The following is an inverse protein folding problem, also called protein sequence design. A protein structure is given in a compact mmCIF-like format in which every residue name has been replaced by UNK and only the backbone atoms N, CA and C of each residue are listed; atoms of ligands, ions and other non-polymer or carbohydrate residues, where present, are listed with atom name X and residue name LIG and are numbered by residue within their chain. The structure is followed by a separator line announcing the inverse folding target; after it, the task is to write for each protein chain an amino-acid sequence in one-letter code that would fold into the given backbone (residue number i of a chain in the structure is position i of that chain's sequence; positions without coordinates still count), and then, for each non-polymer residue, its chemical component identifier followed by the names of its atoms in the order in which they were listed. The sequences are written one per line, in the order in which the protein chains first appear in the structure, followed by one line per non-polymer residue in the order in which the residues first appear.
data_IF_934821852053
#
_entry.id   IF_934821852053
#
_cell.length_a   1.000
_cell.length_b   1.000
_cell.length_c   1.000
_cell.angle_alpha   90.00
_cell.angle_beta   90.00
_cell.angle_gamma   90.00
#
_symmetry.space_group_name_H-M   'P 1'
#
loop_
_entity.id
_entity.type
_entity.pdbx_description
1 polymer ?
#
# COMPACT_ATOMS: atom_id res chain seq x y z
N UNK A 1 11.99 6.56 40.91
CA UNK A 1 11.68 6.81 39.44
C UNK A 1 12.86 6.84 38.90
N UNK A 2 13.39 5.88 37.79
CA UNK A 2 14.32 5.67 36.81
C UNK A 2 13.98 6.09 35.56
N UNK A 3 14.94 7.17 35.44
CA UNK A 3 14.63 8.44 33.96
C UNK A 3 15.68 7.68 33.16
N UNK A 4 15.39 8.04 31.92
CA UNK A 4 16.62 8.15 30.61
C UNK A 4 16.35 9.48 30.00
N UNK A 5 17.27 10.56 30.16
CA UNK A 5 17.60 11.56 29.17
C UNK A 5 18.39 11.06 27.85
N UNK A 6 17.94 11.51 26.68
CA UNK A 6 18.25 11.46 25.82
C UNK A 6 19.22 12.73 24.84
N UNK A 7 19.85 12.79 24.26
CA UNK A 7 20.70 14.39 23.80
C UNK A 7 20.02 15.04 22.82
N UNK A 8 19.37 13.35 21.41
CA UNK A 8 18.66 13.77 20.53
C UNK A 8 17.81 12.69 20.81
N UNK A 9 16.28 12.89 20.12
CA UNK A 9 15.48 11.99 19.76
C UNK A 9 15.02 11.58 18.17
N UNK A 10 15.68 12.26 17.39
CA UNK A 10 15.33 12.26 15.99
C UNK A 10 16.53 12.20 15.19
N UNK A 11 16.64 11.53 14.29
CA UNK A 11 17.69 11.52 12.75
C UNK A 11 17.30 11.10 11.46
N UNK A 12 17.63 11.19 10.41
CA UNK A 12 17.33 10.44 9.36
C UNK A 12 17.14 9.02 9.44
N UNK A 13 17.06 8.09 8.79
CA UNK A 13 17.58 6.53 8.76
C UNK A 13 19.02 6.73 7.83
N UNK A 14 19.92 5.99 8.15
CA UNK A 14 21.51 5.13 7.59
C UNK A 14 22.00 6.94 8.07
N UNK A 15 21.75 7.35 8.68
CA UNK A 15 22.48 8.66 8.85
C UNK A 15 23.69 7.79 10.02
N UNK A 16 24.98 8.46 9.93
CA UNK A 16 25.90 7.67 10.68
C UNK A 16 26.97 8.72 11.37
N UNK A 17 26.47 10.25 11.30
CA UNK A 17 26.96 11.23 11.63
C UNK A 17 26.94 11.53 13.44
N UNK A 18 26.20 11.00 14.04
CA UNK A 18 25.73 11.36 15.37
C UNK A 18 26.42 10.11 16.61
N UNK A 19 26.50 10.80 17.45
CA UNK A 19 27.30 9.92 18.99
C UNK A 19 25.55 9.99 20.18
N UNK A 20 25.07 9.12 20.31
CA UNK A 20 23.77 9.57 21.19
C UNK A 20 24.47 9.72 22.45
N UNK A 21 24.04 10.11 23.58
CA UNK A 21 24.59 10.52 24.66
C UNK A 21 23.24 9.94 26.07
N UNK A 22 23.53 8.85 26.76
CA UNK A 22 21.94 8.47 27.11
C UNK A 22 22.53 8.62 28.94
N UNK A 23 21.91 9.43 29.60
CA UNK A 23 22.04 9.68 30.89
C UNK A 23 21.17 9.07 31.41
N UNK A 24 21.29 8.42 33.09
CA UNK A 24 20.37 7.85 33.80
C UNK A 24 20.35 8.17 35.27
N UNK A 25 19.18 8.22 35.57
CA UNK A 25 18.86 9.08 36.52
C UNK A 25 18.27 8.02 37.65
N UNK A 26 18.46 7.99 38.86
CA UNK A 26 17.69 7.27 39.78
C UNK A 26 16.78 8.47 40.36
N UNK A 27 15.84 8.72 40.50
CA UNK A 27 14.12 10.04 41.11
C UNK A 27 14.99 11.26 40.15
N UNK A 28 16.08 12.03 40.76
CA UNK A 28 16.42 13.35 40.40
C UNK A 28 17.91 13.63 40.52
N UNK A 29 18.30 12.30 41.02
CA UNK A 29 20.37 12.11 40.54
C UNK A 29 20.64 11.74 39.46
N UNK A 30 21.15 12.12 39.00
CA UNK A 30 21.97 11.43 38.04
C UNK A 30 22.86 9.74 38.64
N UNK A 31 23.09 8.79 38.14
CA UNK A 31 23.59 7.43 38.60
C UNK A 31 24.66 7.58 37.25
N UNK A 32 25.83 7.97 37.23
CA UNK A 32 27.19 7.94 36.99
C UNK A 32 27.12 6.27 36.54
N UNK A 33 27.44 5.98 35.03
CA UNK A 33 27.82 4.78 34.72
C UNK A 33 29.72 4.59 34.26
N UNK A 34 29.84 3.54 34.67
CA UNK A 34 31.45 3.44 34.89
C UNK A 34 31.94 2.22 34.02
N UNK A 35 32.71 2.13 33.31
CA UNK A 35 33.55 0.92 32.02
C UNK A 35 33.26 -0.25 33.08
N UNK A 36 33.74 -0.57 34.30
CA UNK A 36 32.68 -1.51 34.89
C UNK A 36 31.53 -2.14 35.11
N UNK A 37 30.65 -1.58 34.58
CA UNK A 37 29.06 -1.38 34.51
C UNK A 37 29.07 -2.63 32.73
N UNK A 38 28.75 -3.68 33.52
CA UNK A 38 27.62 -4.14 31.79
C UNK A 38 26.51 -3.67 31.58
N UNK A 39 26.57 -2.71 30.05
CA UNK A 39 25.39 -2.38 29.68
C UNK A 39 24.89 -2.89 28.65
N UNK A 40 24.05 -2.85 28.45
CA UNK A 40 23.22 -3.53 26.83
C UNK A 40 21.86 -2.07 26.80
N UNK A 41 21.92 -1.71 25.62
CA UNK A 41 20.93 -1.11 25.33
C UNK A 41 20.38 -1.42 24.24
N UNK A 42 19.00 -2.14 24.82
CA UNK A 42 17.99 -3.04 23.91
C UNK A 42 17.04 -1.91 23.31
N UNK A 43 16.77 -2.10 21.53
CA UNK A 43 16.16 -1.82 20.76
C UNK A 43 14.82 -2.28 20.52
N UNK A 44 14.09 -2.07 20.49
CA UNK A 44 13.06 -2.18 20.07
C UNK A 44 11.72 -1.61 19.60
N UNK A 45 10.56 -1.51 18.74
CA UNK A 45 9.54 -1.01 18.39
C UNK A 45 8.15 -0.68 18.53
N UNK A 46 7.24 -0.64 18.03
CA UNK A 46 5.90 -1.17 18.36
C UNK A 46 5.57 -3.09 18.32
N UNK A 47 5.78 -3.43 17.17
CA UNK A 47 6.01 -5.11 16.90
C UNK A 47 7.13 -5.37 17.81
N UNK A 48 8.04 -5.19 18.83
CA UNK A 48 8.23 -5.98 19.69
C UNK A 48 9.86 -5.81 19.65
N UNK A 49 10.93 -6.88 19.99
CA UNK A 49 12.38 -6.57 20.50
C UNK A 49 12.81 -6.87 19.22
N UNK A 50 13.82 -5.66 18.81
CA UNK A 50 14.84 -5.89 17.47
C UNK A 50 16.10 -6.23 17.85
N UNK A 51 17.16 -5.71 18.61
CA UNK A 51 18.83 -6.03 18.79
C UNK A 51 18.97 -5.50 19.91
N UNK A 52 19.91 -5.73 20.64
CA UNK A 52 20.68 -5.77 21.47
C UNK A 52 22.36 -4.72 20.80
N UNK A 53 22.22 -3.54 21.77
CA UNK A 53 23.35 -2.74 21.36
C UNK A 53 24.45 -2.95 22.73
N UNK A 54 25.56 -3.19 22.04
CA UNK A 54 26.86 -2.58 23.05
C UNK A 54 27.48 -1.53 23.06
N UNK A 55 27.07 -0.50 24.10
CA UNK A 55 27.50 1.29 24.25
C UNK A 55 28.59 0.94 24.56
N UNK A 56 29.23 2.43 23.87
CA UNK A 56 30.47 2.64 24.94
C UNK A 56 29.93 3.65 26.25
N UNK A 57 31.03 4.14 27.32
CA UNK A 57 31.12 4.60 28.40
C UNK A 57 31.85 5.93 28.37
N UNK A 58 31.32 7.05 28.46
CA UNK A 58 32.45 8.76 28.54
C UNK A 58 31.42 9.25 29.36
N UNK A 59 32.21 10.07 30.42
CA UNK A 59 31.79 11.18 31.53
C UNK A 59 30.98 11.03 32.11
N UNK A 60 31.01 9.44 32.38
CA UNK A 60 29.55 9.13 33.19
C UNK A 60 28.20 8.74 32.64
N UNK A 61 28.13 8.87 30.92
CA UNK A 61 26.92 8.50 30.80
C UNK A 61 27.50 7.53 29.34
N UNK A 62 26.14 7.01 28.85
CA UNK A 62 26.46 5.70 27.77
C UNK A 62 26.39 6.39 26.11
N UNK A 63 26.35 5.76 25.59
CA UNK A 63 27.07 6.16 24.29
C UNK A 63 26.96 5.36 22.92
N UNK A 64 25.91 5.80 22.60
CA UNK A 64 26.10 5.17 21.09
C UNK A 64 25.89 5.73 19.85
N UNK A 65 26.91 5.04 19.02
CA UNK A 65 26.62 5.44 17.54
C UNK A 65 26.11 5.45 16.96
N UNK A 66 26.05 6.25 15.98
CA UNK A 66 24.51 5.97 15.11
C UNK A 66 24.59 5.10 14.12
N UNK A 67 25.66 4.52 13.51
CA UNK A 67 26.10 3.53 12.83
C UNK A 67 25.11 2.02 13.39
N UNK A 68 25.35 2.17 14.55
CA UNK A 68 24.90 1.25 15.33
C UNK A 68 22.98 1.19 15.09
N UNK A 69 22.80 1.89 14.29
CA UNK A 69 21.03 2.20 13.58
C UNK A 69 21.07 2.29 12.17
N UNK A 70 22.08 2.07 11.80
CA UNK A 70 22.28 2.41 9.81
C UNK A 70 21.28 1.48 9.42
N UNK A 71 21.13 0.22 9.84
CA UNK A 71 20.28 -1.01 9.06
C UNK A 71 19.15 -1.11 9.60
N UNK A 72 18.55 -0.46 10.50
CA UNK A 72 17.45 -0.01 11.08
C UNK A 72 16.49 0.44 9.99
N UNK A 73 14.93 0.23 9.77
CA UNK A 73 14.28 1.10 8.53
C UNK A 73 13.98 2.40 9.41
N UNK A 74 12.97 3.63 8.62
CA UNK A 74 12.68 4.74 9.16
C UNK A 74 11.64 3.97 10.04
N UNK A 75 11.12 4.33 11.18
CA UNK A 75 10.67 4.04 12.12
C UNK A 75 10.53 4.77 13.44
N UNK A 76 9.48 4.34 14.88
CA UNK A 76 9.78 5.36 15.92
C UNK A 76 10.28 3.94 17.05
N UNK A 77 11.55 4.01 17.24
CA UNK A 77 12.02 3.01 18.33
C UNK A 77 11.93 3.39 19.26
N UNK A 78 12.30 2.09 20.61
CA UNK A 78 12.02 2.34 21.80
C UNK A 78 13.06 1.79 22.32
N UNK A 79 13.77 2.49 23.33
CA UNK A 79 15.24 1.76 23.94
C UNK A 79 14.87 1.89 25.79
N UNK A 80 15.51 0.42 25.40
CA UNK A 80 15.82 -0.14 27.30
C UNK A 80 17.07 -0.45 27.86
N UNK A 81 17.76 0.46 28.91
CA UNK A 81 19.11 -0.03 29.15
C UNK A 81 19.32 -0.62 30.30
N UNK A 82 19.79 -2.01 30.18
CA UNK A 82 20.18 -2.96 30.73
C UNK A 82 21.43 -2.33 31.61
N UNK A 83 21.74 -2.39 32.68
CA UNK A 83 22.86 -2.14 33.58
C UNK A 83 22.71 -3.35 34.41
N UNK A 84 24.05 -3.88 34.84
CA UNK A 84 24.72 -4.34 35.54
C UNK A 84 25.67 -4.62 36.49
N UNK A 85 25.89 -4.23 37.66
CA UNK A 85 26.47 -3.74 38.82
C UNK A 85 26.39 -4.53 39.91
N UNK A 86 27.91 -4.69 40.37
CA UNK A 86 27.65 -5.61 41.44
C UNK A 86 27.01 -7.01 41.88
N UNK A 87 26.56 -7.55 40.45
CA UNK A 87 25.54 -8.73 40.28
C UNK A 87 23.93 -8.15 40.52
N UNK A 88 23.83 -6.95 40.31
CA UNK A 88 22.76 -6.55 40.28
C UNK A 88 21.97 -6.05 39.26
N UNK A 89 20.70 -6.28 38.38
CA UNK A 89 20.30 -5.80 37.43
C UNK A 89 19.83 -4.68 37.46
N UNK A 90 19.85 -3.70 36.55
CA UNK A 90 19.05 -2.26 36.81
C UNK A 90 18.44 -2.17 35.48
N UNK A 91 17.30 -1.85 35.03
CA UNK A 91 16.51 -1.46 34.12
C UNK A 91 15.79 -0.61 34.09
N UNK A 92 16.25 0.53 33.17
CA UNK A 92 15.58 1.89 32.55
C UNK A 92 15.13 2.23 31.74
N UNK A 93 14.17 2.86 31.10
CA UNK A 93 13.11 3.59 32.40
C UNK A 93 12.52 2.69 33.08
N UNK A 94 11.66 2.76 34.26
CA UNK A 94 10.78 2.75 34.70
C UNK A 94 8.91 2.89 34.76
N UNK A 95 8.84 3.95 33.93
CA UNK A 95 7.68 4.52 33.63
C UNK A 95 7.75 4.97 32.41
N UNK A 96 8.23 5.93 31.90
CA UNK A 96 7.68 6.02 30.45
C UNK A 96 9.28 5.69 29.51
N UNK A 97 8.89 4.97 28.84
CA UNK A 97 10.08 4.56 27.70
C UNK A 97 10.31 5.92 27.15
N UNK A 98 11.75 5.52 26.95
CA UNK A 98 12.55 6.82 25.85
C UNK A 98 12.12 5.97 24.39
N UNK A 99 12.39 7.17 23.54
CA UNK A 99 11.84 6.74 21.97
C UNK A 99 13.12 7.47 21.22
N UNK A 100 13.58 6.83 20.20
CA UNK A 100 14.14 7.59 18.95
C UNK A 100 13.88 7.63 17.76
N UNK A 101 13.67 8.23 16.70
CA UNK A 101 12.61 8.29 15.29
C UNK A 101 13.91 8.08 15.08
N UNK A 102 13.65 7.33 13.85
CA UNK A 102 14.69 7.01 12.64
C UNK A 102 13.44 7.66 11.67
N UNK A 103 13.40 8.92 11.03
CA UNK A 103 12.85 9.72 9.63
C UNK A 103 13.25 9.13 8.36
N UNK A 104 12.18 8.97 7.46
CA UNK A 104 12.59 8.71 5.68
C UNK A 104 13.81 9.60 5.35
N UNK A 105 14.65 8.88 4.74
CA UNK A 105 15.25 9.31 3.93
C UNK A 105 14.70 10.08 2.16
N UNK A 106 14.71 10.74 1.57
CA UNK A 106 14.21 10.91 0.15
C UNK A 106 14.67 9.93 -0.95
N UNK A 107 15.24 9.24 -0.35
CA UNK A 107 15.36 7.58 -1.24
C UNK A 107 14.01 6.72 -0.76
N UNK A 108 13.75 6.94 0.34
CA UNK A 108 12.30 5.90 0.76
C UNK A 108 11.30 6.43 0.62
N UNK A 109 11.08 8.22 0.39
CA UNK A 109 9.49 8.51 -0.18
C UNK A 109 9.49 7.49 -1.64
N UNK A 110 9.22 7.03 -2.12
CA UNK A 110 7.77 6.59 -2.71
C UNK A 110 7.11 7.65 -3.09
N UNK A 111 7.13 8.64 -3.32
CA UNK A 111 6.61 9.78 -3.60
C UNK A 111 6.38 9.33 -5.19
N UNK A 112 4.79 9.24 -5.63
CA UNK A 112 4.05 9.30 -7.34
C UNK A 112 4.89 10.77 -7.47
N UNK A 113 5.55 10.99 -8.19
CA UNK A 113 6.05 12.02 -9.16
C UNK A 113 6.00 11.48 -10.38
N UNK A 114 4.45 12.12 -11.23
CA UNK A 114 4.21 11.73 -12.33
C UNK A 114 5.41 11.07 -13.36
N UNK A 115 5.76 10.57 -13.42
CA UNK A 115 6.95 9.78 -14.31
C UNK A 115 6.73 10.26 -15.79
N UNK A 116 7.16 11.58 -16.23
CA UNK A 116 6.83 12.33 -17.23
C UNK A 116 8.41 12.22 -17.19
N UNK A 117 8.82 11.05 -18.08
CA UNK A 117 10.30 10.46 -18.93
C UNK A 117 9.78 11.32 -19.82
N UNK A 118 11.00 12.84 -19.85
CA UNK A 118 12.06 13.17 -21.03
C UNK A 118 12.04 13.15 -22.02
N UNK A 119 11.77 12.81 -23.03
CA UNK A 119 12.50 12.36 -24.54
C UNK A 119 13.82 12.47 -24.10
N UNK A 120 14.58 12.78 -23.92
CA UNK A 120 15.94 13.42 -23.52
C UNK A 120 16.68 11.81 -22.15
N UNK A 121 15.43 11.42 -21.20
CA UNK A 121 15.86 10.31 -20.36
C UNK A 121 15.28 9.31 -21.01
N UNK A 122 14.36 9.23 -21.81
CA UNK A 122 14.09 7.80 -22.68
C UNK A 122 15.25 7.67 -23.90
N UNK A 123 15.66 8.86 -24.48
CA UNK A 123 17.13 7.94 -25.54
C UNK A 123 17.81 7.98 -24.72
N UNK A 124 18.29 8.48 -23.04
CA UNK A 124 19.43 7.83 -22.68
C UNK A 124 19.13 6.10 -22.25
N UNK A 125 18.08 6.42 -21.38
CA UNK A 125 17.79 4.59 -21.22
C UNK A 125 17.93 3.49 -23.01
N UNK A 126 17.46 4.19 -23.79
CA UNK A 126 17.89 3.47 -25.18
C UNK A 126 19.32 3.77 -25.23
N UNK A 127 19.80 4.06 -25.90
CA UNK A 127 21.34 4.51 -25.63
C UNK A 127 22.07 3.64 -24.39
N UNK A 128 21.84 3.54 -23.14
CA UNK A 128 22.10 2.84 -22.14
C UNK A 128 21.75 1.12 -22.09
N UNK A 129 21.12 0.93 -22.85
CA UNK A 129 20.49 -0.32 -23.01
C UNK A 129 20.77 -1.42 -24.57
N UNK A 130 21.78 -0.46 -24.97
CA UNK A 130 22.59 -1.19 -26.21
C UNK A 130 21.88 -1.57 -27.73
N UNK A 131 20.32 -0.62 -27.66
CA UNK A 131 19.86 -0.96 -28.97
C UNK A 131 20.97 -0.17 -30.07
N UNK A 132 20.79 -0.85 -31.28
CA UNK A 132 22.26 -0.93 -32.18
C UNK A 132 21.91 0.62 -32.89
N UNK A 133 23.50 1.47 -32.36
CA UNK A 133 23.77 1.94 -33.53
C UNK A 133 23.83 3.45 -34.16
N UNK A 134 24.55 4.34 -33.10
CA UNK A 134 25.15 5.78 -33.72
C UNK A 134 26.72 5.70 -32.98
N UNK A 135 27.63 5.88 -33.59
CA UNK A 135 29.01 6.13 -32.75
C UNK A 135 29.05 7.84 -32.53
N UNK A 136 28.87 8.13 -31.44
CA UNK A 136 29.53 9.69 -30.78
C UNK A 136 30.37 9.73 -30.62
N UNK A 137 31.50 10.28 -31.30
CA UNK A 137 32.88 10.84 -31.99
C UNK A 137 32.59 11.88 -30.61
N UNK A 138 33.61 11.83 -29.48
CA UNK A 138 33.64 13.36 -28.46
C UNK A 138 34.90 14.19 -28.76
N UNK A 139 35.00 15.31 -29.05
CA UNK A 139 35.99 16.39 -29.36
C UNK A 139 37.43 15.76 -28.57
N UNK A 140 38.58 16.00 -29.33
CA UNK A 140 40.17 15.31 -28.89
C UNK A 140 40.12 16.55 -27.94
N UNK A 141 41.10 16.98 -26.44
CA UNK A 141 41.40 17.24 -26.16
C UNK A 141 42.22 19.17 -26.20
N UNK A 142 42.25 20.05 -25.12
CA UNK A 142 43.44 20.68 -24.68
C UNK A 142 44.77 20.20 -23.70
N UNK A 143 45.35 19.91 -23.93
CA UNK A 143 46.57 19.09 -23.09
C UNK A 143 47.13 20.08 -21.96
N UNK A 144 46.44 20.10 -20.93
CA UNK A 144 47.36 21.25 -19.88
C UNK A 144 49.08 20.15 -19.43
N UNK A 145 50.39 20.41 -19.08
CA UNK A 145 51.73 19.77 -18.65
C UNK A 145 51.43 19.54 -17.56
N UNK A 146 51.29 18.21 -16.95
CA UNK A 146 52.51 18.58 -15.85
C UNK A 146 53.76 17.62 -15.92
N UNK A 147 54.27 18.13 -14.63
CA UNK A 147 56.12 17.19 -14.92
C UNK A 147 56.23 16.45 -14.42
N UNK A 148 57.58 15.58 -14.10
CA UNK A 148 57.77 13.88 -14.66
C UNK A 148 57.68 13.78 -13.18
N UNK A 149 56.55 12.83 -13.08
CA UNK A 149 56.81 11.48 -11.85
C UNK A 149 57.64 10.39 -12.21
N UNK A 150 57.64 9.47 -11.67
CA UNK A 150 58.54 8.19 -11.95
C UNK A 150 58.00 7.25 -12.25
N UNK A 151 58.53 6.10 -13.18
CA UNK A 151 57.88 5.20 -13.87
C UNK A 151 57.58 4.06 -12.69
N UNK A 152 55.63 4.65 -12.66
CA UNK A 152 54.77 3.30 -12.62
C UNK A 152 55.12 1.85 -13.52
N UNK A 153 55.24 0.50 -12.73
CA UNK A 153 55.11 -0.33 -13.53
C UNK A 153 53.96 -0.82 -14.48
N UNK A 154 53.95 -1.13 -15.52
CA UNK A 154 52.70 -1.49 -16.79
C UNK A 154 51.47 -2.46 -15.56
N UNK A 155 50.24 -1.47 -15.76
CA UNK A 155 49.24 -1.78 -15.54
C UNK A 155 48.80 -3.15 -16.00
N UNK A 156 48.20 -4.18 -15.45
CA UNK A 156 47.86 -5.39 -16.16
C UNK A 156 46.68 -4.95 -17.02
N UNK A 157 46.62 -5.57 -17.77
CA UNK A 157 45.34 -5.70 -18.96
C UNK A 157 44.19 -6.20 -17.63
N UNK A 158 42.93 -4.98 -18.27
CA UNK A 158 41.27 -5.25 -17.80
C UNK A 158 40.94 -6.51 -17.82
N UNK A 159 40.52 -7.86 -17.49
CA UNK A 159 39.85 -8.57 -17.18
C UNK A 159 38.49 -8.60 -18.59
N UNK A 160 38.29 -9.91 -19.15
CA UNK A 160 36.80 -10.01 -20.17
C UNK A 160 35.94 -9.14 -19.43
N UNK A 161 35.00 -8.71 -19.87
CA UNK A 161 33.65 -8.46 -19.19
C UNK A 161 32.85 -9.89 -19.04
N UNK A 162 32.48 -9.78 -17.91
CA UNK A 162 31.29 -10.93 -17.78
C UNK A 162 30.08 -11.24 -18.76
N UNK A 163 30.16 -12.34 -18.92
CA UNK A 163 29.14 -12.76 -20.05
C UNK A 163 27.57 -12.13 -19.64
N UNK A 164 26.89 -11.59 -20.28
CA UNK A 164 25.30 -11.13 -19.86
C UNK A 164 24.49 -11.84 -19.43
N UNK A 165 23.77 -11.99 -18.60
CA UNK A 165 22.91 -13.02 -17.84
C UNK A 165 21.83 -13.05 -18.72
N UNK A 166 20.83 -14.25 -18.45
CA UNK A 166 19.76 -14.51 -19.53
C UNK A 166 18.66 -13.80 -19.13
N UNK A 167 17.58 -13.04 -19.74
CA UNK A 167 16.66 -12.59 -19.87
C UNK A 167 15.37 -13.25 -19.37
N UNK A 168 14.56 -12.79 -18.41
CA UNK A 168 13.33 -13.62 -17.48
C UNK A 168 12.48 -14.22 -19.00
N UNK A 169 12.23 -13.59 -19.80
CA UNK A 169 11.50 -14.30 -21.47
C UNK A 169 13.01 -15.56 -21.67
N UNK A 170 13.53 -15.33 -21.51
CA UNK A 170 14.30 -16.32 -21.76
C UNK A 170 14.60 -17.51 -20.70
N UNK A 171 14.55 -17.55 -19.51
CA UNK A 171 14.41 -18.00 -18.52
C UNK A 171 12.99 -19.11 -18.84
N UNK A 172 12.31 -18.36 -19.03
CA UNK A 172 10.76 -18.56 -19.45
C UNK A 172 10.55 -19.74 -20.40
N UNK A 173 11.29 -19.27 -21.76
CA UNK A 173 11.35 -20.48 -22.77
C UNK A 173 11.79 -21.51 -22.40
N UNK A 174 13.36 -21.50 -21.44
CA UNK A 174 14.08 -22.26 -21.02
C UNK A 174 12.99 -23.72 -20.39
N UNK A 175 12.29 -23.26 -19.46
CA UNK A 175 11.30 -23.56 -18.63
C UNK A 175 10.59 -24.40 -19.49
N UNK A 176 10.40 -24.51 -20.69
CA UNK A 176 9.36 -25.09 -21.72
C UNK A 176 8.60 -24.51 -21.58
N UNK A 177 7.99 -23.32 -21.49
CA UNK A 177 7.15 -22.18 -22.06
C UNK A 177 7.58 -21.90 -23.77
N UNK A 178 6.39 -21.90 -24.54
CA UNK A 178 6.68 -21.21 -25.84
C UNK A 178 5.94 -20.17 -26.25
N UNK A 179 6.32 -19.50 -26.77
CA UNK A 179 5.09 -17.98 -26.84
C UNK A 179 6.01 -16.87 -27.53
N UNK A 180 5.17 -16.05 -27.63
CA UNK A 180 5.88 -14.16 -27.98
C UNK A 180 6.58 -13.59 -26.41
N UNK A 181 7.20 -12.28 -26.18
CA UNK A 181 7.14 -11.76 -25.03
C UNK A 181 5.66 -11.24 -24.22
N UNK A 182 5.02 -10.60 -25.85
CA UNK A 182 3.37 -10.79 -24.82
C UNK A 182 2.67 -11.94 -24.68
N UNK A 183 2.88 -13.08 -24.70
CA UNK A 183 2.50 -14.45 -24.00
C UNK A 183 3.00 -14.52 -22.62
N UNK A 184 4.30 -13.93 -22.57
CA UNK A 184 5.05 -13.89 -21.56
C UNK A 184 4.51 -13.26 -20.28
N UNK A 185 4.54 -11.96 -20.78
CA UNK A 185 3.76 -10.48 -19.92
C UNK A 185 2.33 -11.08 -19.54
N UNK A 186 1.69 -11.65 -20.12
CA UNK A 186 0.15 -12.65 -19.99
C UNK A 186 0.14 -13.41 -19.37
N UNK A 187 1.21 -14.25 -19.21
CA UNK A 187 1.40 -15.17 -18.01
C UNK A 187 1.87 -14.65 -16.67
N UNK A 188 2.28 -13.60 -16.70
CA UNK A 188 2.69 -13.07 -15.30
C UNK A 188 1.40 -12.45 -14.75
N UNK A 189 0.62 -12.02 -15.48
CA UNK A 189 -0.73 -11.22 -15.23
C UNK A 189 -1.22 -12.59 -14.24
N UNK A 190 -2.06 -12.27 -13.01
CA UNK A 190 -2.65 -13.34 -12.11
C UNK A 190 -3.35 -14.22 -12.86
N UNK A 191 -3.33 -15.59 -12.89
CA UNK A 191 -4.12 -16.16 -13.27
C UNK A 191 -5.07 -16.00 -12.34
N UNK A 192 -6.53 -15.63 -13.31
CA UNK A 192 -7.66 -15.62 -12.19
C UNK A 192 -8.04 -16.67 -12.51
N UNK A 193 -7.68 -18.09 -12.27
CA UNK A 193 -8.92 -18.87 -11.91
C UNK A 193 -9.87 -18.94 -11.21
N UNK A 194 -10.93 -18.19 -12.20
CA UNK A 194 -12.31 -18.00 -11.31
C UNK A 194 -11.87 -16.75 -10.49
N UNK A 195 -12.10 -15.54 -10.40
CA UNK A 195 -12.04 -14.52 -9.21
C UNK A 195 -12.77 -15.03 -8.28
N UNK A 196 -11.89 -15.31 -7.10
CA UNK A 196 -13.11 -15.47 -5.96
C UNK A 196 -13.61 -14.10 -6.16
N UNK A 197 -15.33 -14.57 -5.34
CA UNK A 197 -16.12 -13.37 -5.23
C UNK A 197 -15.88 -13.06 -4.12
N UNK A 198 -15.20 -11.84 -4.26
CA UNK A 198 -14.95 -10.66 -3.32
C UNK A 198 -15.99 -9.68 -3.24
N UNK A 199 -16.89 -9.23 -2.32
CA UNK A 199 -17.44 -8.38 -2.10
C UNK A 199 -17.23 -6.55 -1.75
N UNK A 200 -17.34 -6.41 -2.52
CA UNK A 200 -16.81 -4.71 -2.20
C UNK A 200 -16.82 -4.40 -0.57
N UNK A 201 -15.22 -3.74 0.07
CA UNK A 201 -15.77 -2.95 1.40
C UNK A 201 -15.61 -1.35 1.57
N UNK A 202 -14.93 -1.24 0.04
CA UNK A 202 -14.77 0.81 0.21
C UNK A 202 -15.08 0.80 -1.30
N UNK A 203 -15.00 2.40 -1.43
CA UNK A 203 -15.45 2.81 -2.92
C UNK A 203 -14.12 4.30 -2.86
N UNK A 204 -14.33 4.72 -4.46
CA UNK A 204 -13.59 6.08 -4.16
C UNK A 204 -14.66 6.84 -5.66
N UNK A 205 -14.55 7.55 -5.72
CA UNK A 205 -15.40 8.55 -6.69
C UNK A 205 -14.48 9.25 -7.73
N UNK A 206 -14.50 8.95 -9.00
CA UNK A 206 -13.88 9.32 -10.38
C UNK A 206 -14.71 10.28 -10.83
N UNK A 207 -14.46 11.72 -10.68
CA UNK A 207 -15.28 13.01 -11.45
C UNK A 207 -14.47 13.11 -12.99
N UNK A 208 -13.58 12.24 -13.44
CA UNK A 208 -13.13 12.62 -14.77
C UNK A 208 -13.72 12.36 -15.65
N UNK A 209 -14.82 10.99 -15.41
CA UNK A 209 -15.25 10.47 -16.08
C UNK A 209 -16.72 11.02 -16.39
N UNK A 210 -17.87 11.15 -17.42
CA UNK A 210 -19.01 11.23 -17.85
C UNK A 210 -19.80 10.13 -17.94
N UNK A 211 -20.57 9.45 -17.23
CA UNK A 211 -21.28 9.99 -16.11
C UNK A 211 -20.10 9.27 -14.79
N UNK A 212 -19.79 10.10 -13.75
CA UNK A 212 -19.15 9.94 -13.08
C UNK A 212 -19.05 8.24 -12.53
N UNK A 213 -17.68 8.17 -12.16
CA UNK A 213 -17.45 6.58 -11.83
C UNK A 213 -17.51 6.11 -10.62
N UNK A 214 -17.82 5.37 -10.10
CA UNK A 214 -17.50 4.77 -8.41
C UNK A 214 -16.79 3.70 -8.88
N UNK A 215 -15.36 3.63 -8.47
CA UNK A 215 -14.46 2.07 -8.36
C UNK A 215 -14.58 1.75 -6.75
N UNK A 216 -15.04 0.39 -6.87
CA UNK A 216 -15.20 -0.42 -5.80
C UNK A 216 -13.32 -1.38 -5.69
N UNK A 217 -13.41 -1.31 -4.91
CA UNK A 217 -11.79 -2.33 -3.92
C UNK A 217 -11.64 -4.11 -4.81
N UNK A 218 -12.73 -4.27 -4.98
CA UNK A 218 -12.76 -5.56 -5.73
C UNK A 218 -12.76 -5.34 -7.31
N UNK A 219 -12.54 -4.20 -8.04
CA UNK A 219 -12.48 -3.72 -9.30
C UNK A 219 -13.15 -3.54 -10.00
N UNK A 220 -14.63 -3.74 -9.59
CA UNK A 220 -16.06 -3.23 -10.14
C UNK A 220 -15.90 -1.81 -9.94
N UNK A 221 -16.70 -1.21 -11.20
CA UNK A 221 -16.96 0.16 -11.53
C UNK A 221 -18.75 0.15 -11.64
N UNK A 222 -19.29 1.26 -10.56
CA UNK A 222 -20.99 1.85 -10.86
C UNK A 222 -20.81 3.01 -11.57
N UNK A 223 -21.58 2.98 -12.54
CA UNK A 223 -21.71 4.33 -13.02
C UNK A 223 -23.60 4.77 -13.26
N UNK A 224 -23.89 5.54 -12.91
CA UNK A 224 -25.44 6.31 -13.22
C UNK A 224 -25.79 7.18 -14.03
N UNK A 225 -25.79 6.50 -15.25
CA UNK A 225 -25.92 7.82 -16.44
C UNK A 225 -27.52 8.38 -16.25
N UNK A 226 -28.41 8.59 -15.59
CA UNK A 226 -29.51 9.11 -15.86
C UNK A 226 -29.46 10.68 -14.78
N UNK A 227 -28.01 10.10 -13.92
CA UNK A 227 -27.81 10.93 -12.82
C UNK A 227 -25.91 11.71 -13.11
N UNK A 228 -25.76 11.65 -14.27
CA UNK A 228 -24.36 11.54 -14.52
C UNK A 228 -23.14 12.03 -13.43
N UNK A 229 -23.58 13.80 -13.07
CA UNK A 229 -22.67 14.05 -12.29
C UNK A 229 -23.53 14.48 -11.08
N UNK A 230 -24.97 13.82 -10.42
CA UNK A 230 -25.59 14.10 -9.63
C UNK A 230 -25.04 14.42 -8.02
N UNK A 231 -24.46 14.91 -7.25
CA UNK A 231 -23.97 14.81 -6.38
C UNK A 231 -24.18 13.93 -4.87
N UNK A 232 -25.54 14.17 -4.91
CA UNK A 232 -26.85 13.48 -4.03
C UNK A 232 -26.42 11.90 -4.06
N UNK A 233 -26.66 11.65 -5.34
CA UNK A 233 -26.52 9.99 -5.98
C UNK A 233 -25.35 9.62 -5.66
N UNK A 234 -24.03 10.38 -6.03
CA UNK A 234 -22.66 9.76 -5.89
C UNK A 234 -22.06 9.70 -4.00
N UNK A 235 -23.20 10.52 -3.45
CA UNK A 235 -22.29 11.06 -1.96
C UNK A 235 -21.27 12.01 -2.37
N UNK A 236 -21.39 12.97 -3.19
CA UNK A 236 -20.51 13.96 -3.32
C UNK A 236 -20.57 15.27 -2.82
N UNK A 237 -20.32 15.61 -1.27
CA UNK A 237 -20.27 16.50 -0.49
C UNK A 237 -22.10 16.40 0.50
N UNK A 238 -22.34 14.43 0.58
CA UNK A 238 -23.24 14.39 1.67
C UNK A 238 -22.62 13.76 2.45
N UNK A 239 -23.47 13.56 3.86
CA UNK A 239 -23.05 13.03 5.05
C UNK A 239 -23.35 11.42 4.86
N UNK A 240 -22.85 10.11 5.12
CA UNK A 240 -22.77 9.12 4.92
C UNK A 240 -23.08 8.23 6.05
N UNK A 241 -23.80 7.14 6.61
CA UNK A 241 -24.51 6.23 7.74
C UNK A 241 -23.92 5.09 7.26
N UNK A 242 -22.47 4.38 7.43
CA UNK A 242 -22.32 3.41 7.39
C UNK A 242 -22.86 1.90 7.92
N UNK A 243 -23.21 2.51 9.05
CA UNK A 243 -23.61 1.74 10.50
C UNK A 243 -24.95 0.97 10.59
N UNK A 244 -25.60 1.79 9.94
CA UNK A 244 -27.14 1.29 9.85
C UNK A 244 -27.95 0.53 9.59
N UNK A 245 -28.72 -0.32 9.90
CA UNK A 245 -29.27 -1.63 8.94
C UNK A 245 -30.25 -1.45 7.65
N UNK A 246 -30.63 -0.41 7.76
CA UNK A 246 -32.08 0.23 6.97
C UNK A 246 -31.02 0.78 5.64
N UNK A 247 -32.00 0.68 4.86
CA UNK A 247 -31.85 1.38 3.33
C UNK A 247 -31.90 3.32 3.39
N UNK A 248 -31.37 3.74 2.56
CA UNK A 248 -30.93 4.95 2.32
C UNK A 248 -31.64 4.82 0.60
N UNK A 249 -32.18 6.62 0.51
CA UNK A 249 -32.88 6.51 -0.94
C UNK A 249 -31.32 7.03 -2.05
N UNK A 250 -30.68 7.72 -0.80
CA UNK A 250 -29.50 8.37 -1.61
C UNK A 250 -28.50 9.02 -0.24
N UNK A 251 -27.28 8.34 -0.37
CA UNK A 251 -26.19 8.07 -1.37
C UNK A 251 -26.74 6.78 -1.54
N UNK A 252 -26.21 6.23 -3.15
CA UNK A 252 -26.46 4.83 -3.25
C UNK A 252 -25.71 3.95 -2.57
N UNK A 253 -24.15 4.57 -2.43
CA UNK A 253 -22.96 3.91 -2.61
C UNK A 253 -23.22 3.42 -1.11
N UNK A 254 -23.67 3.89 -0.06
CA UNK A 254 -23.63 3.59 1.25
C UNK A 254 -24.82 2.06 0.94
N UNK A 255 -25.72 1.67 0.34
CA UNK A 255 -26.41 0.57 0.24
C UNK A 255 -25.33 -0.50 -0.37
N UNK A 256 -24.83 -0.43 -1.07
CA UNK A 256 -23.45 -1.26 -1.69
C UNK A 256 -22.84 -2.03 -0.48
N UNK A 257 -22.45 -1.02 0.18
CA UNK A 257 -20.70 -1.25 1.34
C UNK A 257 -21.76 -1.97 2.59
N UNK A 258 -22.61 -1.53 2.69
CA UNK A 258 -23.83 -2.13 3.81
C UNK A 258 -24.41 -3.29 3.25
N UNK A 259 -24.79 -3.69 2.03
CA UNK A 259 -24.82 -5.09 1.73
C UNK A 259 -23.83 -6.33 1.61
N UNK A 260 -23.09 -5.11 1.24
CA UNK A 260 -21.87 -6.32 1.33
C UNK A 260 -20.80 -6.52 2.50
N UNK A 261 -21.07 -6.18 3.85
CA UNK A 261 -21.30 -6.18 4.93
C UNK A 261 -22.16 -7.15 6.05
N UNK A 262 -23.11 -7.24 4.66
CA UNK A 262 -23.75 -8.16 5.39
C UNK A 262 -25.25 -7.07 6.94
N UNK A 263 -24.64 -5.98 6.72
CA UNK A 263 -25.65 -4.83 7.59
C UNK A 263 -27.40 -4.45 6.62
N UNK A 264 -27.30 -4.80 5.48
CA UNK A 264 -28.80 -4.87 4.45
C UNK A 264 -28.32 -6.32 4.38
N UNK A 265 -29.89 -7.28 4.84
CA UNK A 265 -29.96 -8.68 3.88
C UNK A 265 -30.50 -8.72 3.18
N UNK A 266 -30.77 -9.84 2.38
CA UNK A 266 -31.74 -10.49 1.68
C UNK A 266 -33.33 -10.39 1.96
N UNK A 267 -33.81 -10.47 3.36
CA UNK A 267 -34.67 -10.52 3.77
C UNK A 267 -35.26 -8.83 4.36
N UNK A 268 -34.32 -8.44 4.62
CA UNK A 268 -34.05 -6.68 4.60
C UNK A 268 -34.94 -6.03 3.01
N UNK A 269 -34.06 -6.83 2.02
CA UNK A 269 -34.39 -5.67 1.03
C UNK A 269 -35.94 -6.57 0.41
N UNK A 270 -36.08 -7.87 0.81
CA UNK A 270 -37.60 -8.20 0.33
C UNK A 270 -38.66 -7.50 0.89
N UNK A 271 -38.78 -7.23 2.05
CA UNK A 271 -39.87 -5.89 2.83
C UNK A 271 -39.59 -5.02 2.61
N UNK A 272 -38.39 -4.22 2.38
CA UNK A 272 -38.41 -2.94 2.35
C UNK A 272 -39.07 -2.16 0.97
N UNK A 273 -39.63 -0.75 1.22
CA UNK A 273 -40.71 -0.38 -0.06
C UNK A 273 -39.51 1.00 0.34
N UNK A 274 -40.21 1.94 -1.10
CA UNK A 274 -40.34 3.15 -0.95
C UNK A 274 -38.93 3.65 -1.02
N UNK A 275 -37.79 3.52 -1.15
CA UNK A 275 -36.18 3.92 -1.27
C UNK A 275 -35.38 3.55 -2.15
N UNK A 276 -36.16 2.63 -3.36
CA UNK A 276 -35.18 2.60 -4.51
C UNK A 276 -35.31 3.61 -5.54
N UNK A 277 -35.52 4.58 -5.70
CA UNK A 277 -36.31 6.01 -6.42
C UNK A 277 -35.11 6.05 -7.41
N UNK A 278 -33.37 6.17 -7.20
CA UNK A 278 -32.65 6.45 -7.43
C UNK A 278 -31.54 5.11 -8.55
N UNK A 279 -32.13 4.23 -7.97
CA UNK A 279 -31.79 2.62 -9.03
C UNK A 279 -32.03 2.51 -10.41
N UNK A 280 -31.75 3.71 -11.03
CA UNK A 280 -32.03 4.15 -12.72
C UNK A 280 -31.65 2.91 -13.34
N UNK A 281 -33.10 2.32 -14.04
CA UNK A 281 -32.65 0.71 -15.22
C UNK A 281 -31.26 1.33 -16.19
N UNK A 282 -30.92 2.67 -16.06
CA UNK A 282 -29.55 2.79 -16.92
C UNK A 282 -28.18 2.31 -15.90
N UNK A 283 -28.58 1.83 -14.89
CA UNK A 283 -27.15 2.08 -14.19
C UNK A 283 -26.53 0.88 -14.50
N UNK A 284 -24.87 1.02 -14.21
CA UNK A 284 -23.67 0.23 -15.18
C UNK A 284 -22.71 -0.43 -14.15
N UNK A 285 -23.10 -1.48 -14.03
CA UNK A 285 -21.82 -2.51 -13.59
C UNK A 285 -20.40 -1.98 -14.58
N UNK A 286 -19.73 -2.02 -14.18
CA UNK A 286 -18.43 -1.92 -15.11
C UNK A 286 -17.38 -3.07 -14.32
N UNK A 287 -16.92 -4.05 -15.18
CA UNK A 287 -16.17 -5.26 -14.82
C UNK A 287 -16.79 -5.77 -14.06
N UNK A 288 -18.42 -6.57 -14.20
CA UNK A 288 -18.78 -7.00 -13.13
C UNK A 288 -18.63 -8.96 -12.94
N UNK A 289 -18.36 -9.21 -11.88
CA UNK A 289 -18.03 -10.82 -11.05
C UNK A 289 -19.17 -11.54 -11.57
N UNK A 290 -20.31 -11.21 -11.81
CA UNK A 290 -21.06 -12.10 -12.13
C UNK A 290 -22.24 -11.46 -13.61
N UNK A 291 -22.64 -12.69 -14.28
CA UNK A 291 -23.36 -12.20 -15.18
C UNK A 291 -24.83 -12.20 -15.02
N UNK A 292 -25.57 -11.49 -14.76
CA UNK A 292 -26.72 -10.94 -14.52
C UNK A 292 -27.49 -11.37 -16.31
N UNK A 293 -26.79 -10.82 -17.41
CA UNK A 293 -27.58 -11.16 -18.96
C UNK A 293 -28.52 -12.40 -18.64
N UNK A 294 -27.76 -13.37 -17.71
CA UNK A 294 -28.73 -15.18 -18.08
C UNK A 294 -29.60 -14.79 -16.87
N UNK A 295 -30.39 -13.93 -16.50
CA UNK A 295 -31.48 -13.55 -15.76
C UNK A 295 -32.58 -12.48 -16.18
N UNK A 296 -33.48 -13.04 -16.07
CA UNK A 296 -35.06 -12.09 -16.15
C UNK A 296 -34.83 -11.82 -14.53
N UNK A 297 -35.00 -10.71 -14.81
CA UNK A 297 -35.15 -9.67 -13.16
C UNK A 297 -36.17 -8.75 -12.56
N UNK A 298 -37.38 -9.31 -14.12
CA UNK A 298 -39.09 -8.42 -13.95
C UNK A 298 -39.18 -8.73 -12.03
N UNK A 299 -39.53 -9.70 -11.80
CA UNK A 299 -39.76 -9.76 -10.63
C UNK A 299 -38.99 -10.07 -9.43
N UNK A 300 -37.87 -9.57 -9.52
CA UNK A 300 -36.44 -10.06 -8.50
C UNK A 300 -36.93 -8.61 -7.70
N UNK A 301 -38.22 -8.45 -6.88
CA UNK A 301 -38.56 -7.21 -6.17
C UNK A 301 -39.06 -7.84 -4.63
N UNK A 302 -38.81 -8.96 -4.47
CA UNK A 302 -38.95 -9.63 -3.34
C UNK A 302 -40.41 -9.41 -3.13
N UNK A 303 -41.15 -9.29 -1.76
CA UNK A 303 -42.71 -9.36 -1.59
C UNK A 303 -43.37 -8.91 -2.54
N UNK A 304 -44.48 -9.24 -3.20
CA UNK A 304 -45.35 -8.43 -4.02
C UNK A 304 -46.11 -7.06 -3.45
N UNK A 305 -45.96 -6.90 -2.35
CA UNK A 305 -46.48 -5.57 -2.15
C UNK A 305 -45.72 -4.62 -2.16
N UNK A 306 -43.99 -5.14 -2.67
CA UNK A 306 -43.39 -3.96 -2.66
C UNK A 306 -42.93 -3.69 -3.94
N UNK A 307 -43.44 -4.44 -5.18
CA UNK A 307 -43.54 -3.99 -6.69
C UNK A 307 -43.86 -2.58 -6.98
N UNK A 308 -44.86 -1.65 -6.80
CA UNK A 308 -45.27 -0.88 -7.31
C UNK A 308 -44.42 0.40 -6.80
N UNK A 309 -44.00 0.53 -5.87
CA UNK A 309 -43.34 1.39 -4.96
C UNK A 309 -41.44 1.81 -5.54
N UNK A 310 -40.96 2.65 -5.87
CA UNK A 310 -39.66 3.48 -6.36
C UNK A 310 -39.68 3.20 -7.61
N UNK A 311 -40.75 3.04 -8.39
CA UNK A 311 -40.88 2.96 -9.74
C UNK A 311 -40.44 1.84 -10.10
N UNK A 312 -40.41 0.83 -9.42
CA UNK A 312 -40.41 -0.53 -10.40
C UNK A 312 -39.24 -0.67 -10.38
N UNK A 313 -38.14 0.27 -9.45
CA UNK A 313 -36.60 0.07 -9.75
C UNK A 313 -35.75 -0.54 -8.83
N UNK A 314 -36.41 -1.63 -7.77
CA UNK A 314 -36.18 -2.51 -7.57
C UNK A 314 -35.28 -3.67 -7.45
N UNK A 315 -35.93 -4.06 -8.71
CA UNK A 315 -35.13 -5.26 -9.49
C UNK A 315 -33.40 -4.87 -9.72
N UNK A 316 -33.44 -3.61 -9.77
CA UNK A 316 -32.10 -2.61 -11.10
C UNK A 316 -30.95 -3.13 -9.47
N UNK A 317 -31.30 -2.79 -7.96
CA UNK A 317 -30.83 -2.89 -7.06
C UNK A 317 -30.34 -4.50 -6.93
N UNK A 318 -31.14 -5.21 -6.86
CA UNK A 318 -30.87 -6.69 -6.90
C UNK A 318 -29.78 -7.07 -8.03
N UNK A 319 -30.21 -7.14 -9.05
CA UNK A 319 -29.04 -6.84 -9.93
C UNK A 319 -27.93 -6.85 -10.00
N UNK A 320 -27.48 -5.21 -9.65
CA UNK A 320 -26.37 -4.80 -9.53
C UNK A 320 -25.53 -5.26 -8.18
N UNK A 321 -26.57 -5.50 -7.00
CA UNK A 321 -25.81 -6.20 -5.65
C UNK A 321 -25.31 -8.08 -6.51
N UNK A 322 -25.95 -8.45 -6.92
CA UNK A 322 -25.56 -10.11 -8.10
C UNK A 322 -24.01 -9.27 -8.82
N UNK A 323 -24.05 -8.35 -10.30
CA UNK A 323 -23.46 -8.46 -10.62
C UNK A 323 -22.08 -7.82 -9.45
N UNK A 324 -21.98 -7.32 -8.73
CA UNK A 324 -20.85 -7.28 -7.57
C UNK A 324 -20.32 -7.71 -7.21
N UNK A 325 -20.44 -9.28 -6.94
CA UNK A 325 -20.16 -10.32 -6.52
C UNK A 325 -21.14 -10.45 -4.52
N UNK A 326 -22.02 -9.22 -4.18
CA UNK A 326 -22.56 -9.21 -3.19
C UNK A 326 -23.73 -9.76 -2.90
N UNK A 327 -24.34 -10.54 -3.69
CA UNK A 327 -25.60 -11.51 -3.27
C UNK A 327 -25.29 -12.85 -4.73
N UNK A 328 -25.67 -13.89 -4.12
CA UNK A 328 -26.01 -15.15 -5.20
C UNK A 328 -26.60 -15.41 -5.78
N UNK A 329 -26.57 -16.63 -6.67
CA UNK A 329 -27.87 -17.39 -7.55
C UNK A 329 -28.86 -17.51 -6.59
N UNK A 330 -28.28 -18.31 -5.89
CA UNK A 330 -29.38 -18.44 -4.55
C UNK A 330 -30.10 -17.63 -4.10
N UNK A 331 -29.34 -16.28 -3.62
CA UNK A 331 -30.28 -14.78 -3.16
C UNK A 331 -31.40 -14.43 -4.03
N UNK A 332 -30.68 -14.30 -5.50
CA UNK A 332 -31.50 -13.54 -6.54
C UNK A 332 -33.03 -14.79 -6.83
N UNK A 333 -32.57 -15.42 -6.95
CA UNK A 333 -33.83 -16.62 -7.53
C UNK A 333 -34.68 -16.42 -6.16
N UNK A 334 -34.34 -16.18 -4.83
CA UNK A 334 -34.97 -16.42 -3.67
C UNK A 334 -36.17 -14.84 -3.75
N UNK A 335 -35.66 -13.91 -4.44
CA UNK A 335 -35.99 -12.68 -4.37
C UNK A 335 -36.88 -12.72 -5.86
N UNK A 336 -37.17 -13.83 -6.58
CA UNK A 336 -37.97 -13.71 -8.05
C UNK A 336 -37.35 -13.42 -9.18
N UNK A 337 -35.99 -13.28 -8.97
CA UNK A 337 -35.50 -13.39 -10.97
C UNK A 337 -35.19 -14.47 -11.37
N UNK A 338 -35.00 -15.20 -12.09
CA UNK A 338 -35.50 -16.17 -13.34
C UNK A 338 -34.43 -16.53 -14.50
N UNK A 339 -34.08 -18.02 -14.09
CA UNK A 339 -33.21 -17.76 -15.12
C UNK A 339 -33.39 -17.96 -16.87
N UNK A 340 -32.68 -17.22 -17.69
CA UNK A 340 -33.35 -17.44 -19.20
C UNK A 340 -32.76 -18.23 -19.29
N UNK A 341 -33.59 -18.97 -20.34
CA UNK A 341 -33.29 -20.55 -21.19
C UNK A 341 -32.09 -20.46 -22.20
#
# INVERSE_FOLDING_TARGET
MRKVAINNSLQKARDTSRVYELLLFDDDKQTIVSENDKITVKIGNRTGFLLDIEPGVANGAITVDSERFADLPADDYRLEIWMKRDNKLYIYPDEKQITLRLSSTLNDITGTTLSTITIEQLRKAIAESGGAGVPVVGPKGDKGDQGPQGETGPKGDPGPAGQDGKSAYRVWLDLGNAGSEQDFIDSLKPKSETGVRCAPTSWTLDRTTKPWTIWLDNGCGLQFPEYETTGTVYGYGFAENLTTTDFDSWPLIPNVIRASRGAITVEKFRSKSGVFDYWSPTTKVIASLQDASKYDWTNAFGDEGTNAESFGRKPVFARVMFELGIWSEADILSLGAKKKG
#
